data_IF_779779198046
#
_entry.id   IF_779779198046
#
_cell.length_a   1.000
_cell.length_b   1.000
_cell.length_c   1.000
_cell.angle_alpha   90.00
_cell.angle_beta   90.00
_cell.angle_gamma   90.00
#
_symmetry.space_group_name_H-M   'P 1'
#
loop_
_entity.id
_entity.type
_entity.pdbx_description
1 polymer ?
#
# COMPACT_ATOMS: atom_id res chain seq x y z
N UNK A 1 53.28 22.29 27.55
CA UNK A 1 53.44 20.73 27.35
C UNK A 1 52.61 20.21 27.04
N UNK A 2 52.45 20.03 25.80
CA UNK A 2 52.81 18.50 25.22
C UNK A 2 51.92 17.51 25.45
N UNK A 3 50.60 17.45 24.35
CA UNK A 3 50.85 16.34 23.61
C UNK A 3 49.87 15.20 23.40
N UNK A 4 48.67 14.75 23.21
CA UNK A 4 48.34 13.53 22.76
C UNK A 4 47.02 13.47 22.73
N UNK A 5 46.18 14.15 21.71
CA UNK A 5 46.16 13.02 20.18
C UNK A 5 45.68 11.59 20.86
N UNK A 6 44.41 11.28 20.41
CA UNK A 6 43.81 10.42 19.81
C UNK A 6 42.42 10.61 19.80
N UNK A 7 42.15 11.01 18.09
CA UNK A 7 41.37 11.03 17.35
C UNK A 7 40.09 9.39 17.70
N UNK A 8 39.00 9.63 17.98
CA UNK A 8 37.93 8.49 17.76
C UNK A 8 36.79 9.55 17.27
N UNK A 9 36.99 9.49 15.51
CA UNK A 9 35.69 9.55 14.87
C UNK A 9 35.07 8.61 14.95
N UNK A 10 33.80 8.96 15.71
CA UNK A 10 32.38 8.17 15.42
C UNK A 10 31.90 8.46 14.32
N UNK A 11 32.21 7.85 13.56
CA UNK A 11 31.01 8.15 12.19
C UNK A 11 29.74 8.33 12.08
N UNK A 12 29.07 9.47 12.24
CA UNK A 12 27.70 9.02 11.98
C UNK A 12 27.12 8.62 10.63
N UNK A 13 27.02 7.02 10.95
CA UNK A 13 26.51 6.74 9.14
C UNK A 13 25.00 7.27 9.43
N UNK A 14 24.91 8.08 8.83
CA UNK A 14 23.60 8.45 8.41
C UNK A 14 23.20 7.25 7.01
N UNK A 15 22.48 6.48 7.44
CA UNK A 15 21.59 5.70 6.13
C UNK A 15 21.12 6.89 5.27
N UNK A 16 21.88 6.99 4.46
CA UNK A 16 21.21 7.79 2.84
C UNK A 16 20.38 6.53 2.61
N UNK A 17 19.01 6.84 2.00
CA UNK A 17 17.72 6.15 1.80
C UNK A 17 18.32 6.59 0.03
N UNK A 18 19.12 6.03 -0.10
CA UNK A 18 19.48 5.72 -1.84
C UNK A 18 18.43 5.69 -2.74
N UNK A 19 17.99 6.74 -3.02
CA UNK A 19 17.26 7.06 -4.45
C UNK A 19 17.62 5.98 -5.48
N UNK A 20 17.09 5.22 -5.64
CA UNK A 20 17.38 4.11 -6.93
C UNK A 20 17.34 4.89 -8.04
N UNK A 21 18.53 4.87 -8.82
CA UNK A 21 18.71 5.43 -10.30
C UNK A 21 17.25 5.08 -10.93
N UNK A 22 16.91 6.09 -11.41
CA UNK A 22 15.51 5.85 -12.40
C UNK A 22 15.82 4.70 -13.87
N UNK A 23 15.69 3.59 -13.73
CA UNK A 23 15.77 2.86 -14.33
C UNK A 23 15.29 3.51 -15.57
N UNK A 24 15.84 2.68 -16.96
CA UNK A 24 14.95 2.76 -18.02
C UNK A 24 13.51 1.92 -18.28
N UNK A 25 13.24 1.69 -17.47
CA UNK A 25 11.70 0.49 -17.17
C UNK A 25 10.32 1.69 -16.85
N UNK A 26 10.10 2.16 -17.24
CA UNK A 26 8.96 3.34 -16.72
C UNK A 26 8.50 2.52 -15.26
N UNK A 27 7.42 3.22 -14.52
CA UNK A 27 7.02 2.88 -13.19
C UNK A 27 5.51 3.27 -13.15
N UNK A 28 4.65 2.74 -12.80
CA UNK A 28 3.34 3.18 -12.42
C UNK A 28 3.24 4.74 -11.21
N UNK A 29 2.47 5.30 -11.76
CA UNK A 29 2.14 6.63 -10.72
C UNK A 29 1.20 6.03 -9.81
N UNK A 30 1.99 5.77 -8.53
CA UNK A 30 1.01 5.30 -7.80
C UNK A 30 1.03 6.01 -6.72
N UNK A 31 0.18 7.00 -5.95
CA UNK A 31 0.66 7.15 -4.25
C UNK A 31 0.78 6.68 -3.14
N UNK A 32 1.50 6.35 -2.53
CA UNK A 32 1.60 5.71 -1.39
C UNK A 32 0.66 5.56 -0.86
N UNK A 33 0.60 4.62 0.16
CA UNK A 33 -0.62 4.21 0.91
C UNK A 33 -0.44 4.93 2.32
N UNK A 34 -1.43 5.31 3.20
CA UNK A 34 -1.44 6.08 4.11
C UNK A 34 -0.70 5.87 5.49
N UNK A 35 0.01 6.79 5.54
CA UNK A 35 1.12 5.92 6.56
C UNK A 35 0.88 5.82 7.97
N UNK A 36 1.37 4.59 8.59
CA UNK A 36 1.08 4.38 10.12
C UNK A 36 0.76 2.89 9.86
N UNK A 37 0.30 2.22 9.01
CA UNK A 37 0.05 0.72 8.82
C UNK A 37 1.23 -0.33 8.18
N UNK A 38 1.55 -1.27 9.03
CA UNK A 38 2.80 -2.43 8.54
C UNK A 38 2.22 -3.34 7.30
N UNK A 39 2.81 -2.29 6.51
CA UNK A 39 2.81 -3.33 4.60
C UNK A 39 2.13 -4.79 4.73
N UNK A 40 1.70 -5.25 4.07
CA UNK A 40 0.44 -6.69 4.23
C UNK A 40 1.98 -7.50 3.46
N UNK A 41 3.10 -6.90 2.46
CA UNK A 41 4.38 -7.88 2.39
C UNK A 41 5.09 -6.56 1.48
N UNK A 42 6.35 -7.10 1.35
CA UNK A 42 7.17 -6.59 0.42
C UNK A 42 6.71 -5.99 -0.70
N UNK A 43 7.62 -5.44 -2.00
CA UNK A 43 6.66 -5.06 -3.08
C UNK A 43 7.06 -5.72 -4.11
N UNK A 44 7.97 -6.73 -3.66
CA UNK A 44 7.99 -7.96 -4.68
C UNK A 44 7.19 -8.72 -4.62
N UNK A 45 6.61 -9.18 -3.83
CA UNK A 45 5.96 -10.34 -2.92
C UNK A 45 4.43 -10.00 -3.25
N UNK A 46 4.09 -8.56 -3.20
CA UNK A 46 3.13 -7.89 -3.92
C UNK A 46 3.01 -7.88 -5.15
N UNK A 47 4.81 -7.56 -6.17
CA UNK A 47 4.13 -7.93 -7.66
C UNK A 47 3.89 -9.62 -8.22
N UNK A 48 4.55 -9.86 -7.47
CA UNK A 48 4.48 -11.42 -7.89
C UNK A 48 3.39 -12.22 -7.35
N UNK A 49 2.74 -12.35 -6.21
CA UNK A 49 1.70 -12.96 -5.46
C UNK A 49 -0.04 -12.30 -5.39
N UNK A 50 0.53 -10.91 -5.82
CA UNK A 50 -0.99 -10.22 -5.58
C UNK A 50 -2.58 -10.74 -6.14
N UNK A 51 -2.27 -11.41 -7.23
CA UNK A 51 -3.28 -11.63 -7.86
C UNK A 51 -3.76 -13.21 -7.45
N UNK A 52 -2.66 -14.04 -6.90
CA UNK A 52 -3.12 -15.32 -6.14
C UNK A 52 -3.95 -15.18 -4.87
N UNK A 53 -2.90 -14.11 -4.22
CA UNK A 53 -3.78 -13.86 -3.18
C UNK A 53 -5.47 -12.88 -2.63
N UNK A 54 -5.20 -12.41 -3.18
CA UNK A 54 -6.52 -11.53 -3.82
C UNK A 54 -7.59 -12.80 -4.37
N UNK A 55 -7.32 -13.51 -5.41
CA UNK A 55 -8.50 -15.04 -5.86
C UNK A 55 -8.16 -15.75 -4.88
N UNK A 56 -7.62 -16.11 -3.86
CA UNK A 56 -7.65 -17.23 -3.11
C UNK A 56 -8.36 -16.21 -1.84
N UNK A 57 -8.01 -14.98 -0.98
CA UNK A 57 -9.18 -13.94 -0.33
C UNK A 57 -10.78 -13.72 -1.21
N UNK A 58 -11.33 -13.71 -2.44
CA UNK A 58 -12.14 -13.52 -3.10
C UNK A 58 -13.27 -15.01 -2.57
N UNK A 59 -12.09 -15.89 -2.88
CA UNK A 59 -13.44 -17.41 -2.45
C UNK A 59 -13.33 -17.24 -1.25
N UNK A 60 -12.21 -17.26 0.26
CA UNK A 60 -12.81 -17.43 1.14
C UNK A 60 -13.72 -16.36 1.32
N UNK A 61 -13.93 -15.35 0.95
CA UNK A 61 -14.94 -14.34 1.25
C UNK A 61 -16.39 -14.62 0.88
N UNK A 62 -16.41 -14.44 -0.42
CA UNK A 62 -17.59 -15.36 -1.14
C UNK A 62 -18.11 -16.66 -0.38
N UNK A 63 -17.34 -17.63 -0.78
CA UNK A 63 -17.58 -18.91 -0.51
C UNK A 63 -17.99 -19.08 0.55
N UNK A 64 -17.24 -19.11 1.48
CA UNK A 64 -16.97 -19.20 2.92
C UNK A 64 -17.56 -18.32 3.67
N UNK A 65 -17.27 -17.18 3.46
CA UNK A 65 -17.85 -16.08 4.34
C UNK A 65 -16.99 -15.66 5.12
N UNK A 66 -15.46 -15.46 5.13
CA UNK A 66 -14.57 -15.37 5.94
C UNK A 66 -14.16 -14.18 5.48
N UNK A 67 -14.36 -12.99 6.65
CA UNK A 67 -14.20 -11.50 6.39
C UNK A 67 -12.84 -11.19 6.86
N UNK A 68 -12.56 -11.38 8.02
CA UNK A 68 -11.69 -10.54 8.47
C UNK A 68 -10.10 -11.47 8.25
N UNK A 69 -9.48 -11.17 6.90
CA UNK A 69 -8.35 -11.52 6.88
C UNK A 69 -7.27 -10.24 6.73
N UNK A 70 -5.93 -10.69 6.97
CA UNK A 70 -5.10 -9.67 6.79
C UNK A 70 -4.48 -8.99 5.11
N UNK A 71 -5.16 -10.26 4.69
CA UNK A 71 -5.28 -9.78 2.89
C UNK A 71 -6.53 -9.55 2.10
N UNK A 72 -7.56 -8.76 3.40
CA UNK A 72 -8.28 -8.65 2.82
C UNK A 72 -9.05 -7.41 1.89
N UNK A 73 -9.60 -7.46 0.28
CA UNK A 73 -9.72 -6.43 -0.37
C UNK A 73 -10.57 -5.19 0.46
N UNK A 74 -11.09 -5.04 1.41
CA UNK A 74 -12.21 -3.94 2.34
C UNK A 74 -10.24 -3.04 2.90
N UNK A 75 -9.41 -3.98 3.14
CA UNK A 75 -7.87 -3.63 4.11
C UNK A 75 -7.02 -3.37 2.76
N UNK A 76 -6.46 -3.27 2.13
CA UNK A 76 -6.14 -3.03 0.70
C UNK A 76 -6.85 -1.71 0.37
N UNK A 77 -8.13 -1.40 0.19
CA UNK A 77 -8.87 -0.58 0.09
C UNK A 77 -8.67 0.83 0.41
N UNK A 78 -8.65 0.57 1.95
CA UNK A 78 -8.78 1.75 3.14
C UNK A 78 -7.31 2.09 3.30
N UNK A 79 -5.97 1.53 2.16
CA UNK A 79 -5.05 2.36 2.81
C UNK A 79 -4.39 2.70 1.41
N UNK A 80 -5.07 2.28 0.62
CA UNK A 80 -4.06 2.30 -1.02
C UNK A 80 -5.50 3.05 -1.86
N UNK A 81 -6.67 3.89 -1.60
CA UNK A 81 -7.57 4.80 -1.83
C UNK A 81 -7.28 5.77 -1.74
N UNK A 82 -6.98 6.96 -2.72
CA UNK A 82 -6.04 7.93 -3.23
C UNK A 82 -7.26 8.91 -2.30
N UNK A 83 -6.72 9.97 -1.79
CA UNK A 83 -7.39 11.18 -0.84
C UNK A 83 -7.64 11.92 -1.87
N UNK A 84 -7.42 12.22 -2.99
CA UNK A 84 -8.58 13.05 -3.93
C UNK A 84 -9.92 12.28 -4.31
N UNK A 85 -9.87 10.99 -4.80
CA UNK A 85 -11.11 10.38 -5.33
C UNK A 85 -11.94 9.41 -4.16
N UNK A 86 -10.99 9.53 -3.03
CA UNK A 86 -11.81 8.07 -2.00
C UNK A 86 -11.46 6.94 -2.78
N UNK A 87 -10.67 6.67 -3.68
CA UNK A 87 -11.17 5.24 -4.33
C UNK A 87 -9.82 5.00 -4.68
N UNK A 88 -9.51 3.24 -5.24
CA UNK A 88 -8.55 2.91 -5.82
C UNK A 88 -8.73 2.69 -7.48
N UNK A 89 -10.06 3.06 -7.99
CA UNK A 89 -9.99 2.94 -9.50
C UNK A 89 -10.90 3.97 -10.06
N UNK A 90 -11.06 5.06 -9.38
CA UNK A 90 -12.08 6.09 -10.24
C UNK A 90 -11.16 6.91 -11.02
N UNK A 91 -10.00 6.85 -10.78
CA UNK A 91 -9.24 7.97 -11.88
C UNK A 91 -7.85 6.97 -12.58
N UNK A 92 -7.48 7.07 -13.45
CA UNK A 92 -6.25 6.51 -13.94
C UNK A 92 -4.83 6.36 -12.81
N UNK A 93 -4.96 7.28 -12.12
CA UNK A 93 -3.91 7.51 -11.35
C UNK A 93 -4.32 7.22 -10.21
N UNK A 94 -5.25 6.58 -9.68
CA UNK A 94 -5.49 5.76 -8.28
C UNK A 94 -4.51 4.34 -8.30
N UNK A 95 -4.47 3.93 -7.11
CA UNK A 95 -3.10 2.94 -6.99
C UNK A 95 -3.51 1.48 -7.76
N UNK A 96 -4.87 0.65 -8.34
CA UNK A 96 -5.22 -0.18 -8.84
C UNK A 96 -5.51 0.24 -10.39
N UNK A 97 -6.01 1.21 -10.79
CA UNK A 97 -5.73 1.58 -12.07
C UNK A 97 -4.56 1.92 -12.89
N UNK A 98 -3.64 2.74 -11.99
CA UNK A 98 -2.22 2.72 -12.48
C UNK A 98 -1.51 1.63 -12.71
N UNK A 99 -1.47 0.93 -11.69
CA UNK A 99 -0.48 -0.51 -11.59
C UNK A 99 -1.38 -1.46 -12.42
N UNK A 100 -2.67 -1.76 -13.09
CA UNK A 100 -2.97 -2.24 -13.83
C UNK A 100 -2.92 -1.73 -14.72
N UNK A 101 -2.37 -0.76 -15.66
CA UNK A 101 -2.68 -0.06 -16.43
C UNK A 101 -1.20 -0.09 -17.48
N UNK A 102 -0.30 0.02 -16.36
CA UNK A 102 1.09 -0.38 -16.49
C UNK A 102 1.43 -2.41 -16.75
N UNK A 103 0.97 -2.55 -15.82
CA UNK A 103 1.05 -4.34 -16.15
C UNK A 103 0.07 -4.77 -17.20
N UNK A 104 -0.72 -3.77 -17.98
CA UNK A 104 -1.28 -4.41 -19.32
C UNK A 104 -2.32 -5.22 -18.57
N UNK A 105 -3.23 -5.42 -17.51
CA UNK A 105 -4.02 -6.11 -17.05
C UNK A 105 -5.61 -5.41 -16.60
N UNK A 106 -6.32 -6.09 -16.83
CA UNK A 106 -7.62 -5.91 -16.52
C UNK A 106 -7.99 -6.06 -15.01
N UNK A 107 -8.58 -5.32 -14.50
CA UNK A 107 -9.24 -5.15 -12.69
C UNK A 107 -10.31 -5.66 -13.23
N UNK A 108 -10.69 -6.89 -12.53
CA UNK A 108 -12.10 -7.64 -12.60
C UNK A 108 -13.74 -7.44 -12.04
N UNK A 109 -14.72 -7.60 -12.44
CA UNK A 109 -16.10 -6.83 -12.17
C UNK A 109 -16.00 -6.62 -10.32
N UNK A 110 -15.16 -7.54 -9.45
CA UNK A 110 -15.60 -7.58 -8.30
C UNK A 110 -14.54 -7.11 -7.38
N UNK A 111 -13.58 -6.70 -8.38
CA UNK A 111 -12.83 -5.59 -7.84
C UNK A 111 -12.94 -4.13 -7.52
N UNK A 112 -13.64 -3.67 -8.84
CA UNK A 112 -13.93 -2.62 -8.74
C UNK A 112 -15.58 -2.35 -8.31
N UNK A 113 -16.35 -3.07 -8.18
CA UNK A 113 -17.79 -2.96 -7.28
C UNK A 113 -17.91 -2.47 -5.37
N UNK A 114 -16.32 -2.53 -4.90
CA UNK A 114 -16.02 -2.25 -3.85
C UNK A 114 -14.47 -0.82 -3.58
N UNK A 115 -14.45 -0.93 -4.98
CA UNK A 115 -13.35 0.52 -5.35
C UNK A 115 -13.15 1.68 -4.34
N UNK A 116 -13.83 2.00 -3.14
CA UNK A 116 -14.28 3.53 -2.39
C UNK A 116 -13.68 2.52 -1.01
N UNK A 117 -13.18 3.89 -0.60
CA UNK A 117 -13.21 3.68 1.40
C UNK A 117 -14.01 3.50 1.50
N UNK A 118 -14.43 2.62 2.47
CA UNK A 118 -15.42 2.17 3.26
C UNK A 118 -15.29 3.42 4.61
N UNK A 119 -15.77 4.55 4.91
CA UNK A 119 -15.95 5.37 5.66
C UNK A 119 -15.79 4.66 7.14
N UNK A 120 -14.96 4.58 8.02
CA UNK A 120 -14.38 3.92 9.52
C UNK A 120 -15.15 4.93 10.07
N UNK A 121 -16.31 4.54 10.20
CA UNK A 121 -16.86 5.29 11.57
C UNK A 121 -16.05 4.93 12.88
N UNK A 122 -15.18 5.59 12.67
CA UNK A 122 -14.07 6.02 13.87
C UNK A 122 -15.06 6.73 15.05
N UNK A 123 -15.66 5.98 16.03
CA UNK A 123 -16.53 7.06 17.00
C UNK A 123 -16.26 7.73 17.45
N UNK A 124 -17.20 8.42 16.53
CA UNK A 124 -17.85 10.22 16.95
C UNK A 124 -19.23 9.75 17.86
N UNK A 125 -18.84 9.61 19.24
CA UNK A 125 -19.39 9.01 20.14
C UNK A 125 -18.86 9.25 21.79
N UNK A 126 -17.65 10.73 21.87
CA UNK A 126 -17.86 11.20 23.04
C UNK A 126 -18.78 12.02 23.16
N UNK A 127 -19.34 11.69 24.24
CA UNK A 127 -20.33 12.15 25.28
C UNK A 127 -21.51 12.51 24.68
N UNK A 128 -22.71 12.13 25.91
CA UNK A 128 -23.08 12.27 27.14
C UNK A 128 -25.30 12.78 26.55
N UNK A 129 -25.81 12.25 27.57
CA UNK A 129 -25.56 12.02 29.52
C UNK A 129 -25.84 10.88 29.62
#
# INVERSE_FOLDING_TARGET
MAVALTLVLLIATGAAMAAEPDGRTPKPAIEPATAGTQCVAAPEVMRRDHPSMLKHQRDETVHRGVREAKSSLKGCIGCHASAATGSVAQARTDFCSSCHSYAAVQIDCFECHSSKAQRTTALAGTGRP
#
